data_IF_308189894509
#
_entry.id   IF_308189894509
#
_cell.length_a   1.000
_cell.length_b   1.000
_cell.length_c   1.000
_cell.angle_alpha   90.00
_cell.angle_beta   90.00
_cell.angle_gamma   90.00
#
_symmetry.space_group_name_H-M   'P 1'
#
loop_
_entity.id
_entity.type
_entity.pdbx_description
1 polymer ?
#
# COMPACT_ATOMS: atom_id res chain seq x y z
N UNK A 1 14.51 35.21 9.75
CA UNK A 1 14.46 34.15 9.64
C UNK A 1 15.28 33.18 8.95
N UNK A 2 16.59 32.81 8.87
CA UNK A 2 17.08 31.76 7.96
C UNK A 2 16.82 30.27 8.94
N UNK A 3 15.32 30.34 7.96
CA UNK A 3 14.98 28.73 8.61
C UNK A 3 14.94 27.54 7.71
N UNK A 4 16.09 27.19 7.96
CA UNK A 4 16.42 25.84 7.32
C UNK A 4 15.40 24.62 7.80
N UNK A 5 14.60 24.50 6.65
CA UNK A 5 13.82 22.72 7.37
C UNK A 5 14.95 21.79 7.31
N UNK A 6 14.95 21.07 8.39
CA UNK A 6 16.02 19.82 8.46
C UNK A 6 15.05 18.94 7.16
N UNK A 7 16.13 17.76 7.04
CA UNK A 7 15.88 17.15 5.24
C UNK A 7 14.74 16.53 6.51
N UNK A 8 14.83 15.79 7.75
CA UNK A 8 14.41 14.38 8.28
C UNK A 8 12.69 15.22 8.87
N UNK A 9 12.98 16.67 8.69
CA UNK A 9 11.17 17.27 8.72
C UNK A 9 10.79 17.46 7.35
N UNK A 10 11.07 16.92 6.42
CA UNK A 10 10.41 16.85 4.97
C UNK A 10 9.32 15.86 4.89
N UNK A 11 8.05 16.73 5.03
CA UNK A 11 6.37 15.42 4.77
C UNK A 11 6.20 15.91 2.97
N UNK A 12 5.24 15.19 3.20
CA UNK A 12 4.56 14.86 1.95
C UNK A 12 3.75 16.19 1.46
N UNK A 13 2.83 16.33 2.51
CA UNK A 13 1.84 17.51 2.43
C UNK A 13 0.21 17.06 3.40
N UNK A 14 -0.08 17.86 2.73
CA UNK A 14 -2.00 17.47 3.52
C UNK A 14 -2.76 16.81 3.07
N UNK A 15 -3.71 16.23 3.47
CA UNK A 15 -4.83 15.12 2.28
C UNK A 15 -5.49 16.50 1.88
N UNK A 16 -5.90 15.57 0.48
CA UNK A 16 -6.98 16.14 -0.19
C UNK A 16 -8.18 15.76 0.33
N UNK A 17 -9.44 16.99 -0.55
CA UNK A 17 -10.90 16.34 0.62
C UNK A 17 -10.92 15.34 0.67
N UNK A 18 -11.35 14.48 -0.73
CA UNK A 18 -11.61 13.12 -1.02
C UNK A 18 -10.86 12.21 0.51
N UNK A 19 -9.81 12.46 0.18
CA UNK A 19 -8.56 11.88 1.62
C UNK A 19 -9.50 12.28 3.16
N UNK A 20 -9.49 13.10 3.54
CA UNK A 20 -9.83 14.01 4.56
C UNK A 20 -11.63 13.33 4.55
N UNK A 21 -12.29 13.03 3.63
CA UNK A 21 -13.43 12.85 3.99
C UNK A 21 -13.26 10.88 4.09
N UNK A 22 -12.77 10.52 3.60
CA UNK A 22 -12.13 8.69 3.86
C UNK A 22 -11.78 8.62 5.28
N UNK A 23 -10.88 9.63 5.73
CA UNK A 23 -10.55 9.75 7.58
C UNK A 23 -11.85 9.59 7.86
N UNK A 24 -12.66 10.72 7.82
CA UNK A 24 -13.78 10.87 8.63
C UNK A 24 -14.73 10.33 8.78
N UNK A 25 -15.02 9.09 7.26
CA UNK A 25 -15.20 7.73 7.49
C UNK A 25 -15.26 7.26 8.48
N UNK A 26 -14.07 6.82 8.88
CA UNK A 26 -13.64 5.62 9.71
C UNK A 26 -13.68 4.08 9.06
N UNK A 27 -13.08 3.64 9.96
CA UNK A 27 -12.59 1.97 9.59
C UNK A 27 -13.16 0.87 11.15
N UNK A 28 -13.66 -0.27 10.31
CA UNK A 28 -14.27 -1.01 11.45
C UNK A 28 -12.70 -1.55 11.70
N UNK A 29 -11.50 -1.54 11.35
CA UNK A 29 -10.47 -1.24 12.12
C UNK A 29 -9.82 -0.38 13.31
N UNK A 30 -10.92 0.18 13.91
CA UNK A 30 -10.51 1.67 14.73
C UNK A 30 -9.56 1.56 15.95
N UNK A 31 -9.95 0.23 16.57
CA UNK A 31 -8.95 -0.22 17.84
C UNK A 31 -7.52 -0.66 17.81
N UNK A 32 -6.90 -0.67 16.49
CA UNK A 32 -5.64 -1.07 15.96
C UNK A 32 -5.32 0.03 15.32
N UNK A 33 -5.34 1.04 14.44
CA UNK A 33 -4.78 2.25 13.88
C UNK A 33 -4.25 2.40 14.92
N UNK A 34 -4.35 2.98 16.35
CA UNK A 34 -2.82 3.06 17.50
C UNK A 34 -2.17 2.18 17.33
N UNK A 35 -2.16 1.32 16.96
CA UNK A 35 -0.86 0.04 17.40
C UNK A 35 0.14 0.82 16.21
N UNK A 36 -0.20 0.97 14.99
CA UNK A 36 1.03 1.62 13.67
C UNK A 36 1.44 2.39 13.74
N UNK A 37 1.48 3.19 15.12
CA UNK A 37 1.69 4.56 15.13
C UNK A 37 3.06 4.76 15.72
N UNK A 38 4.45 3.61 16.04
CA UNK A 38 5.07 3.58 16.66
C UNK A 38 5.99 2.86 16.35
N UNK A 39 5.92 2.48 14.65
CA UNK A 39 6.33 1.44 13.73
C UNK A 39 7.33 2.90 12.84
N UNK A 40 8.00 3.98 13.16
CA UNK A 40 8.88 5.08 12.50
C UNK A 40 9.48 4.10 11.30
N UNK A 41 9.60 4.70 9.36
CA UNK A 41 10.25 4.44 8.70
C UNK A 41 11.49 5.24 9.05
N UNK A 42 12.83 4.85 8.55
CA UNK A 42 14.03 5.23 7.90
C UNK A 42 14.10 6.86 8.22
N UNK A 43 15.23 7.59 8.87
CA UNK A 43 14.87 9.09 8.72
C UNK A 43 15.73 9.79 7.42
N UNK A 44 15.25 10.41 7.04
CA UNK A 44 15.36 10.78 5.42
C UNK A 44 17.13 11.14 5.19
N UNK A 45 17.65 11.39 5.85
CA UNK A 45 19.21 11.41 5.91
C UNK A 45 20.40 10.28 6.26
N UNK A 46 19.60 9.62 6.68
CA UNK A 46 20.23 8.17 7.44
C UNK A 46 20.46 6.99 6.44
N UNK A 47 21.73 6.20 6.45
CA UNK A 47 22.29 5.86 5.58
C UNK A 47 21.35 4.73 5.02
N UNK A 48 20.65 4.07 5.93
CA UNK A 48 19.53 3.42 5.52
C UNK A 48 18.19 3.87 4.51
N UNK A 49 17.84 5.19 4.58
CA UNK A 49 16.83 6.03 3.61
C UNK A 49 17.59 6.22 2.06
N UNK A 50 18.98 6.63 2.00
CA UNK A 50 19.98 6.18 1.07
C UNK A 50 19.40 5.40 -0.01
N UNK A 51 20.31 4.02 0.99
CA UNK A 51 19.83 2.63 0.59
C UNK A 51 18.65 2.45 -0.48
N UNK A 52 17.48 2.52 0.42
CA UNK A 52 16.55 2.55 0.33
C UNK A 52 15.82 3.56 -0.97
N UNK A 53 16.21 4.48 -1.43
CA UNK A 53 16.67 5.10 -2.47
C UNK A 53 17.42 4.51 -3.81
N UNK A 54 18.42 4.32 -3.39
CA UNK A 54 19.36 3.14 -4.67
C UNK A 54 18.46 2.05 -5.03
N UNK A 55 18.16 1.60 -3.82
CA UNK A 55 17.06 0.21 -4.30
C UNK A 55 16.16 0.55 -5.50
N UNK A 56 15.09 1.64 -4.87
CA UNK A 56 14.30 2.00 -6.03
C UNK A 56 15.11 2.40 -7.14
N UNK A 57 15.84 3.39 -7.38
CA UNK A 57 17.02 3.76 -8.51
C UNK A 57 16.99 2.53 -9.42
N UNK A 58 17.56 1.14 -8.71
CA UNK A 58 17.47 0.17 -9.88
C UNK A 58 16.26 -0.57 -9.95
N UNK A 59 15.12 -0.45 -9.22
CA UNK A 59 13.73 -1.43 -9.68
C UNK A 59 13.37 -0.32 -10.97
N UNK A 60 13.83 1.18 -10.93
CA UNK A 60 13.52 1.99 -12.10
C UNK A 60 13.38 1.85 -13.37
N UNK A 61 15.07 0.88 -13.22
CA UNK A 61 15.56 0.69 -14.48
C UNK A 61 15.24 -0.69 -15.12
N UNK A 62 14.33 -1.27 -14.81
CA UNK A 62 13.58 -2.94 -15.06
C UNK A 62 12.55 -2.11 -16.10
N UNK A 63 12.01 -0.53 -16.14
CA UNK A 63 11.20 -0.09 -16.60
C UNK A 63 10.90 -0.06 -18.12
N UNK A 64 12.67 -0.07 -18.65
CA UNK A 64 12.87 -0.29 -20.16
C UNK A 64 12.21 -1.51 -20.50
N UNK A 65 11.92 -2.80 -20.05
CA UNK A 65 10.68 -3.72 -20.21
C UNK A 65 9.70 -3.13 -20.35
N UNK A 66 9.25 -3.72 -21.44
CA UNK A 66 7.91 -2.46 -22.14
C UNK A 66 6.88 -3.80 -21.19
N UNK A 67 6.72 -5.07 -21.38
CA UNK A 67 5.78 -6.08 -20.73
C UNK A 67 5.54 -5.54 -19.68
N UNK A 68 7.05 -5.93 -18.39
CA UNK A 68 6.73 -5.28 -17.13
C UNK A 68 6.42 -3.83 -16.63
N UNK A 69 6.81 -2.99 -17.50
CA UNK A 69 6.44 -1.71 -17.50
C UNK A 69 4.56 -1.47 -17.63
N UNK A 70 3.87 -2.12 -18.98
CA UNK A 70 2.46 -2.00 -18.58
C UNK A 70 1.92 -2.87 -18.05
N UNK A 71 2.65 -3.89 -17.31
CA UNK A 71 2.36 -4.73 -15.92
C UNK A 71 1.85 -3.90 -14.53
N UNK A 72 3.16 -2.80 -14.65
CA UNK A 72 3.44 -1.97 -13.42
C UNK A 72 2.39 -0.54 -13.55
N UNK A 73 1.81 -0.50 -14.71
CA UNK A 73 1.05 0.55 -15.08
C UNK A 73 -0.80 0.12 -15.16
N UNK A 74 -0.72 -1.07 -15.16
CA UNK A 74 -2.02 -2.25 -15.49
C UNK A 74 -2.50 -2.19 -13.32
N UNK A 75 -1.42 -2.64 -12.91
CA UNK A 75 -1.35 -2.80 -11.60
C UNK A 75 -1.70 -1.51 -10.72
N UNK A 76 -1.07 -0.42 -10.94
CA UNK A 76 -1.49 0.86 -10.86
C UNK A 76 -2.60 1.16 -10.53
N UNK A 77 -3.74 1.11 -11.64
CA UNK A 77 -4.38 2.18 -12.35
C UNK A 77 -5.57 0.77 -11.53
N UNK A 78 -5.64 -0.48 -11.56
CA UNK A 78 -6.75 -1.36 -11.98
C UNK A 78 -6.54 -2.64 -10.87
N UNK A 79 -5.70 -1.88 -9.34
CA UNK A 79 -5.53 -3.71 -9.00
C UNK A 79 -6.26 -4.45 -8.42
N UNK A 80 -7.89 -3.82 -8.31
CA UNK A 80 -8.97 -4.61 -7.73
C UNK A 80 -8.93 -5.56 -8.98
N UNK A 81 -8.81 -5.06 -10.30
CA UNK A 81 -9.15 -6.00 -11.50
C UNK A 81 -7.76 -7.06 -11.76
N UNK A 82 -6.79 -6.81 -11.04
CA UNK A 82 -5.26 -7.43 -11.34
C UNK A 82 -5.95 -8.84 -9.98
N UNK A 83 -6.30 -8.02 -9.11
CA UNK A 83 -6.68 -9.29 -7.60
C UNK A 83 -7.66 -10.07 -7.97
N UNK A 84 -8.63 -9.83 -8.93
CA UNK A 84 -10.08 -10.35 -9.43
C UNK A 84 -9.42 -12.14 -10.09
N UNK A 85 -8.28 -11.59 -10.94
CA UNK A 85 -7.69 -12.80 -11.68
C UNK A 85 -7.12 -13.92 -10.84
N UNK A 86 -7.15 -13.77 -9.26
CA UNK A 86 -7.04 -14.16 -7.84
C UNK A 86 -7.85 -14.91 -7.43
N UNK A 87 -8.97 -14.47 -7.21
CA UNK A 87 -10.29 -14.61 -7.34
C UNK A 87 -11.05 -15.51 -7.62
N UNK A 88 -10.77 -15.10 -8.94
CA UNK A 88 -11.78 -16.30 -9.75
C UNK A 88 -10.92 -17.43 -10.16
N UNK A 89 -9.86 -17.55 -9.95
CA UNK A 89 -8.95 -18.86 -9.53
C UNK A 89 -9.34 -19.84 -8.70
N UNK A 90 -9.80 -18.93 -7.08
CA UNK A 90 -10.09 -19.85 -5.84
C UNK A 90 -11.50 -19.68 -5.94
N UNK A 91 -12.24 -19.38 -6.92
CA UNK A 91 -14.08 -20.06 -7.46
C UNK A 91 -14.77 -18.44 -6.52
N UNK A 92 -14.27 -17.47 -5.97
CA UNK A 92 -14.85 -16.39 -5.83
C UNK A 92 -15.46 -15.65 -6.71
N UNK A 93 -16.99 -15.42 -7.29
CA UNK A 93 -17.27 -14.88 -8.15
C UNK A 93 -17.82 -13.08 -8.08
N UNK A 94 -18.18 -13.06 -6.68
CA UNK A 94 -18.75 -11.91 -6.60
C UNK A 94 -17.59 -10.60 -5.82
N UNK A 95 -15.89 -10.79 -6.07
CA UNK A 95 -15.22 -10.26 -5.82
C UNK A 95 -15.03 -8.47 -6.02
N UNK A 96 -15.39 -8.29 -6.90
CA UNK A 96 -15.18 -6.81 -7.32
C UNK A 96 -15.98 -5.86 -5.99
N UNK A 97 -17.62 -6.81 -6.00
CA UNK A 97 -18.04 -6.17 -4.67
C UNK A 97 -17.84 -5.87 -3.37
N UNK A 98 -17.16 -7.42 -2.72
CA UNK A 98 -16.18 -7.64 -1.53
C UNK A 98 -14.95 -6.40 -1.64
N UNK A 99 -14.26 -6.41 -3.17
CA UNK A 99 -13.30 -5.42 -2.92
C UNK A 99 -13.15 -3.91 -2.36
N UNK A 100 -14.37 -3.76 -3.11
CA UNK A 100 -15.26 -2.41 -2.73
C UNK A 100 -15.73 -1.77 -1.43
N UNK A 101 -16.23 -2.85 -1.19
CA UNK A 101 -17.07 -3.15 0.09
C UNK A 101 -15.81 -2.97 1.47
N UNK A 102 -14.31 -3.91 1.20
CA UNK A 102 -14.07 -4.14 1.93
C UNK A 102 -12.67 -2.47 2.57
N UNK A 103 -12.56 -2.20 1.01
CA UNK A 103 -11.70 -0.88 0.88
C UNK A 103 -12.57 0.01 1.58
N UNK A 104 -13.56 0.47 1.31
CA UNK A 104 -14.58 1.35 2.21
C UNK A 104 -14.39 1.44 3.60
N UNK A 105 -14.74 0.15 3.76
CA UNK A 105 -15.23 -0.26 5.41
C UNK A 105 -14.00 -0.63 6.33
N UNK A 106 -12.94 -0.66 5.82
CA UNK A 106 -12.06 -0.91 6.45
C UNK A 106 -10.46 -0.83 6.27
N UNK A 107 -10.33 -1.05 5.10
CA UNK A 107 -9.13 -0.17 4.56
C UNK A 107 -7.90 1.40 4.34
N UNK A 108 -9.37 1.93 3.31
CA UNK A 108 -9.05 3.12 2.87
C UNK A 108 -8.67 4.05 4.46
N UNK A 109 -9.98 3.90 4.87
CA UNK A 109 -9.41 5.39 6.36
C UNK A 109 -8.33 4.92 7.05
N UNK A 110 -7.73 3.74 7.27
CA UNK A 110 -6.56 3.09 8.19
C UNK A 110 -5.55 3.48 7.32
N UNK A 111 -5.15 2.78 6.10
CA UNK A 111 -4.52 3.95 5.39
C UNK A 111 -4.08 5.37 5.42
N UNK A 112 -5.17 5.63 4.75
CA UNK A 112 -5.15 6.89 4.62
C UNK A 112 -4.52 7.96 6.47
N UNK A 113 -5.16 7.17 7.51
CA UNK A 113 -4.85 7.90 9.20
C UNK A 113 -3.26 7.66 9.19
N UNK A 114 -2.72 6.45 8.78
CA UNK A 114 -1.37 5.53 8.81
C UNK A 114 -0.71 6.51 8.21
N UNK A 115 -0.78 6.91 6.86
CA UNK A 115 -0.10 8.05 6.04
C UNK A 115 -0.02 9.19 6.51
N UNK A 116 -1.26 10.49 7.15
CA UNK A 116 -1.08 11.11 7.56
C UNK A 116 -0.61 11.33 8.59
N UNK A 117 -0.19 10.31 9.43
CA UNK A 117 0.36 10.21 11.05
C UNK A 117 1.85 10.63 10.65
N UNK A 118 2.23 9.60 9.92
CA UNK A 118 3.80 9.75 9.20
C UNK A 118 4.23 11.07 8.47
N UNK A 119 3.28 10.98 7.32
CA UNK A 119 3.46 11.87 6.12
C UNK A 119 4.63 11.79 5.35
N UNK A 120 5.43 10.63 5.29
CA UNK A 120 6.41 10.36 4.56
C UNK A 120 6.31 10.88 3.87
N UNK A 121 7.83 11.36 2.82
CA UNK A 121 8.01 12.31 1.72
C UNK A 121 8.15 10.96 0.41
N UNK A 122 7.80 11.03 -0.78
CA UNK A 122 8.05 10.16 -1.79
C UNK A 122 9.34 10.05 -2.19
N UNK A 123 10.56 8.74 -2.96
CA UNK A 123 11.19 8.34 -3.47
C UNK A 123 11.94 9.58 -4.19
N UNK A 124 11.00 10.10 -5.08
CA UNK A 124 11.25 10.62 -6.40
C UNK A 124 11.90 12.49 -5.83
N UNK A 125 11.10 13.11 -4.90
CA UNK A 125 11.00 14.48 -4.13
C UNK A 125 12.32 14.65 -3.14
N UNK A 126 12.43 12.93 -2.33
CA UNK A 126 13.73 12.64 -1.34
C UNK A 126 15.39 12.14 -2.16
N UNK A 127 14.81 11.57 -3.86
CA UNK A 127 15.99 11.62 -4.59
C UNK A 127 16.78 12.80 -4.68
N UNK A 128 16.18 13.65 -5.10
CA UNK A 128 16.60 15.36 -5.46
C UNK A 128 17.11 16.33 -4.35
N UNK A 129 16.59 16.11 -3.04
CA UNK A 129 17.56 16.77 -1.89
C UNK A 129 18.88 15.82 -1.65
N UNK A 130 18.82 14.52 -1.91
CA UNK A 130 19.90 13.59 -1.79
C UNK A 130 21.22 13.89 -2.71
N UNK A 131 20.39 14.33 -3.92
CA UNK A 131 21.58 14.37 -5.25
C UNK A 131 21.36 13.46 -6.07
N UNK A 132 20.74 12.16 -5.69
CA UNK A 132 20.42 11.10 -6.29
C UNK A 132 19.48 11.40 -7.30
N UNK A 133 20.05 10.44 -8.72
CA UNK A 133 18.90 10.64 -9.73
C UNK A 133 17.98 9.74 -10.14
N UNK A 134 16.84 9.97 -9.90
CA UNK A 134 15.35 9.04 -9.68
C UNK A 134 14.15 9.72 -10.82
N UNK A 135 13.76 9.03 -11.58
CA UNK A 135 12.77 9.58 -12.87
C UNK A 135 11.78 8.62 -12.54
N UNK A 136 10.71 8.90 -11.67
CA UNK A 136 9.54 8.23 -11.07
C UNK A 136 8.85 8.14 -12.11
N UNK A 137 7.63 7.02 -12.49
CA UNK A 137 6.70 7.12 -13.28
C UNK A 137 5.35 7.74 -13.22
N UNK A 138 5.01 8.66 -14.04
CA UNK A 138 3.36 9.13 -13.78
C UNK A 138 2.31 8.53 -13.27
N UNK A 139 2.27 7.95 -12.19
CA UNK A 139 1.48 6.91 -11.75
C UNK A 139 -0.15 7.81 -11.50
N UNK A 140 -1.53 6.99 -11.60
CA UNK A 140 -2.52 7.38 -10.74
C UNK A 140 -2.62 7.21 -9.45
N UNK A 141 -2.03 6.25 -8.81
CA UNK A 141 -2.48 6.74 -7.38
C UNK A 141 -1.46 6.70 -6.44
N UNK A 142 0.12 7.90 -6.77
CA UNK A 142 0.73 8.22 -6.04
C UNK A 142 0.81 9.27 -5.67
N UNK A 143 -0.60 10.29 -5.35
CA UNK A 143 -0.83 11.29 -4.59
C UNK A 143 -1.00 11.63 -3.52
N UNK A 144 -0.39 10.73 -2.74
CA UNK A 144 -0.56 10.69 -0.92
C UNK A 144 0.66 10.60 -0.18
N UNK A 145 1.02 10.61 1.21
CA UNK A 145 2.41 10.26 1.54
C UNK A 145 2.54 8.55 1.44
N UNK A 146 3.73 8.49 1.89
CA UNK A 146 4.78 6.85 1.28
C UNK A 146 4.12 5.99 1.55
N UNK A 147 4.16 6.18 3.65
CA UNK A 147 4.43 5.08 4.73
C UNK A 147 2.94 4.89 5.21
N UNK A 148 2.22 3.31 5.10
CA UNK A 148 2.91 2.75 4.26
C UNK A 148 2.55 2.87 3.07
N UNK A 149 2.97 1.57 2.16
CA UNK A 149 2.03 1.25 0.45
C UNK A 149 0.82 0.51 0.59
N UNK A 150 0.08 1.53 0.37
CA UNK A 150 -1.65 0.89 -0.14
C UNK A 150 -2.15 -0.22 -0.40
N UNK A 151 -1.57 0.22 -1.79
CA UNK A 151 -1.60 -1.23 -2.68
C UNK A 151 -1.20 -2.49 -2.19
N UNK A 152 0.33 -2.42 -1.48
CA UNK A 152 0.81 -3.81 -1.12
C UNK A 152 -0.15 -4.01 0.04
N UNK A 153 -0.28 -3.01 0.90
CA UNK A 153 -1.26 -4.15 2.01
C UNK A 153 -2.52 -4.66 1.49
N UNK A 154 -3.14 -3.59 0.77
CA UNK A 154 -4.71 -4.29 -0.35
C UNK A 154 -4.05 -5.33 -0.58
N UNK A 155 -3.31 -5.63 -1.30
CA UNK A 155 -2.60 -6.82 -2.06
C UNK A 155 -2.67 -8.22 -1.22
N UNK A 156 -1.69 -7.77 -0.07
CA UNK A 156 -1.70 -9.11 1.13
C UNK A 156 -2.91 -9.53 1.35
N UNK A 157 -3.61 -8.59 1.94
CA UNK A 157 -5.01 -8.44 2.69
C UNK A 157 -5.87 -9.08 1.75
N UNK A 158 -6.28 -8.79 0.76
CA UNK A 158 -7.21 -9.65 -0.40
C UNK A 158 -6.74 -10.68 -0.51
N UNK A 159 -5.20 -11.52 -1.09
CA UNK A 159 -4.63 -12.40 -0.87
C UNK A 159 -5.16 -13.41 0.12
N UNK A 160 -4.83 -12.74 1.27
CA UNK A 160 -5.61 -14.22 2.53
C UNK A 160 -6.99 -13.69 3.10
N UNK A 161 -7.39 -12.74 2.23
CA UNK A 161 -9.48 -12.84 2.48
C UNK A 161 -9.70 -13.87 1.32
N UNK A 162 -9.04 -13.93 0.04
CA UNK A 162 -9.42 -15.03 -0.93
C UNK A 162 -9.43 -16.04 -0.46
N UNK A 163 -7.93 -16.21 0.29
CA UNK A 163 -7.65 -17.71 1.06
C UNK A 163 -8.52 -18.65 1.76
N UNK A 164 -8.82 -17.22 2.94
CA UNK A 164 -8.97 -17.98 4.04
C UNK A 164 -11.25 -17.80 3.73
N UNK A 165 -11.71 -16.91 2.74
CA UNK A 165 -12.89 -17.27 2.42
C UNK A 165 -13.10 -18.31 1.55
N UNK A 166 -12.49 -18.48 0.78
CA UNK A 166 -12.69 -19.97 -0.27
C UNK A 166 -12.20 -21.06 -0.01
N UNK A 167 -11.07 -21.09 1.77
CA UNK A 167 -11.01 -22.08 1.96
C UNK A 167 -9.58 -22.99 0.74
N UNK A 168 -9.09 -22.06 0.55
CA UNK A 168 -7.68 -22.18 -0.96
C UNK A 168 -6.59 -21.89 -0.24
N UNK A 169 -5.33 -22.89 -0.65
CA UNK A 169 -3.91 -22.59 -0.13
C UNK A 169 -3.59 -20.69 -0.33
N UNK A 170 -2.92 -20.70 0.79
CA UNK A 170 -2.78 -18.69 0.47
C UNK A 170 -1.61 -18.92 -0.35
N UNK A 171 -1.16 -17.99 -1.53
CA UNK A 171 -0.04 -17.10 -1.85
C UNK A 171 0.60 -15.68 -1.80
N UNK A 172 1.43 -15.45 -1.51
CA UNK A 172 1.91 -14.13 -1.85
C UNK A 172 2.64 -13.47 -2.88
N UNK A 173 2.25 -14.61 -3.72
CA UNK A 173 2.94 -14.03 -5.43
C UNK A 173 2.28 -12.49 -5.70
N UNK A 174 0.27 -12.40 -5.45
CA UNK A 174 0.23 -11.08 -5.58
C UNK A 174 1.16 -9.79 -4.83
N UNK A 175 1.14 -9.67 -3.92
CA UNK A 175 1.23 -9.09 -3.02
C UNK A 175 3.42 -8.77 -3.16
N UNK A 176 3.98 -9.29 -3.59
CA UNK A 176 5.43 -9.66 -4.48
C UNK A 176 5.74 -8.89 -5.20
N UNK A 177 4.35 -9.29 -6.45
CA UNK A 177 4.47 -8.12 -7.64
C UNK A 177 3.97 -6.98 -7.49
N UNK A 178 3.05 -6.58 -6.27
CA UNK A 178 2.38 -5.37 -6.36
C UNK A 178 3.64 -4.55 -5.67
N UNK A 179 4.13 -5.11 -4.66
CA UNK A 179 5.92 -4.30 -4.25
C UNK A 179 6.65 -3.73 -4.84
N UNK A 180 6.63 -5.06 -5.73
CA UNK A 180 8.10 -4.39 -6.97
C UNK A 180 7.55 -3.84 -7.80
N UNK A 181 6.21 -3.49 -8.36
CA UNK A 181 5.39 -2.67 -9.27
C UNK A 181 5.95 -1.29 -8.51
N UNK A 182 5.41 -1.38 -7.07
CA UNK A 182 5.14 0.19 -6.74
C UNK A 182 6.69 0.79 -6.76
N UNK A 183 7.60 0.26 -6.15
CA UNK A 183 9.59 0.64 -6.73
C UNK A 183 9.59 0.61 -7.62
N UNK A 184 9.25 -0.49 -8.41
CA UNK A 184 9.87 0.05 -10.33
C UNK A 184 9.31 1.24 -10.50
N UNK A 185 7.71 1.67 -10.31
CA UNK A 185 7.12 3.21 -10.47
C UNK A 185 8.02 4.37 -10.14
N UNK A 186 8.77 4.37 -8.65
CA UNK A 186 9.48 5.24 -8.08
C UNK A 186 8.61 5.56 -7.33
N UNK A 187 7.50 5.59 -6.67
CA UNK A 187 6.33 6.08 -5.34
C UNK A 187 6.59 5.40 -4.41
N UNK A 188 7.21 4.06 -4.09
CA UNK A 188 7.58 3.34 -2.57
C UNK A 188 8.51 3.17 -2.29
N UNK A 189 9.03 2.93 -0.65
CA UNK A 189 10.51 2.64 -0.82
C UNK A 189 10.10 0.96 -0.18
N UNK A 190 11.55 0.11 0.06
CA UNK A 190 10.99 -1.16 0.66
C UNK A 190 10.50 -1.16 1.71
N UNK A 191 11.13 -0.52 2.39
CA UNK A 191 10.22 -0.14 4.14
C UNK A 191 8.81 0.10 3.65
N UNK A 192 8.10 1.19 2.99
CA UNK A 192 6.64 1.18 2.93
C UNK A 192 6.09 0.22 2.53
N UNK A 193 6.46 -1.04 1.89
CA UNK A 193 5.83 -2.27 1.35
C UNK A 193 6.42 -3.42 2.63
N UNK A 194 7.45 -3.30 3.47
CA UNK A 194 7.21 -4.58 4.36
C UNK A 194 6.49 -3.92 5.71
N UNK A 195 6.45 -2.20 5.88
CA UNK A 195 5.35 -2.33 7.07
C UNK A 195 3.78 -2.61 6.07
N UNK A 196 3.95 -2.39 4.83
CA UNK A 196 2.29 -2.53 4.61
C UNK A 196 1.81 -4.06 4.77
N UNK A 197 2.91 -4.87 4.39
CA UNK A 197 2.61 -6.36 5.07
C UNK A 197 2.65 -6.66 6.32
N UNK A 198 3.33 -5.89 7.25
CA UNK A 198 3.77 -6.33 8.73
C UNK A 198 1.59 -5.74 9.09
N UNK A 199 1.31 -5.03 8.90
CA UNK A 199 0.06 -4.26 8.88
C UNK A 199 -1.15 -5.56 8.34
N UNK A 200 -1.15 -5.83 7.14
CA UNK A 200 -1.94 -7.04 7.29
C UNK A 200 -2.22 -7.98 7.71
N UNK A 201 -0.73 -8.40 8.04
CA UNK A 201 -0.21 -9.88 8.85
C UNK A 201 -1.25 -9.52 10.64
N UNK A 202 -0.78 -8.60 10.90
CA UNK A 202 -1.48 -7.81 12.03
C UNK A 202 -2.89 -8.22 11.97
N UNK A 203 -3.69 -7.36 11.08
CA UNK A 203 -5.22 -7.24 11.09
C UNK A 203 -5.69 -8.97 10.86
N UNK A 204 -5.01 -9.80 9.43
CA UNK A 204 -5.35 -10.83 9.60
C UNK A 204 -5.53 -12.01 10.63
N UNK A 205 -5.24 -11.61 12.00
CA UNK A 205 -5.21 -12.15 12.73
C UNK A 205 -6.49 -11.79 13.74
N UNK A 206 -7.50 -10.37 13.81
CA UNK A 206 -8.18 -9.78 14.84
C UNK A 206 -9.68 -10.38 14.15
N UNK A 207 -10.03 -10.53 15.19
CA UNK A 207 -11.31 -10.66 15.99
C UNK A 207 -12.70 -9.79 14.46
N UNK A 208 -11.81 -8.51 14.32
CA UNK A 208 -12.99 -8.21 13.32
C UNK A 208 -13.06 -8.57 12.06
N UNK A 209 -11.58 -9.08 11.49
CA UNK A 209 -10.92 -9.82 9.95
C UNK A 209 -12.22 -11.57 10.13
N UNK A 210 -11.93 -12.38 11.39
CA UNK A 210 -12.75 -13.20 11.20
C UNK A 210 -14.16 -13.06 10.74
N UNK A 211 -15.04 -11.55 11.87
CA UNK A 211 -15.92 -11.49 11.92
C UNK A 211 -16.30 -11.37 9.97
N UNK A 212 -15.35 -10.51 9.64
CA UNK A 212 -15.38 -10.12 8.13
C UNK A 212 -15.71 -11.44 6.86
N UNK A 213 -14.32 -12.59 7.67
CA UNK A 213 -14.55 -13.62 6.42
C UNK A 213 -15.92 -14.39 6.73
N UNK A 214 -16.39 -14.56 7.75
CA UNK A 214 -17.60 -15.51 7.99
C UNK A 214 -18.68 -14.50 7.18
N UNK A 215 -18.56 -13.38 7.54
CA UNK A 215 -19.92 -12.35 6.67
C UNK A 215 -19.66 -13.00 5.28
N UNK A 216 -18.49 -12.60 4.78
CA UNK A 216 -18.50 -12.63 3.10
C UNK A 216 -18.76 -14.30 3.00
N UNK A 217 -18.23 -15.01 3.66
CA UNK A 217 -18.77 -16.82 3.37
C UNK A 217 -20.64 -16.84 3.50
N UNK A 218 -20.89 -16.58 4.12
CA UNK A 218 -22.41 -16.03 4.80
C UNK A 218 -22.83 -15.31 3.02
N UNK A 219 -22.69 -14.04 2.50
CA UNK A 219 -22.55 -13.48 1.57
C UNK A 219 -22.80 -14.49 -0.03
N UNK A 220 -21.60 -15.46 0.19
CA UNK A 220 -21.17 -16.19 -1.30
C UNK A 220 -21.84 -17.69 -0.82
N UNK A 221 -22.56 -17.78 0.28
CA UNK A 221 -22.91 -19.42 0.14
C UNK A 221 -21.85 -20.18 0.10
N UNK A 222 -20.73 -19.80 0.98
CA UNK A 222 -19.72 -20.77 0.60
C UNK A 222 -19.30 -21.47 2.32
#
# INVERSE_FOLDING_TARGET
MNGFISLNQLAYGQPTIEERMAIDHGTQFEKYVKVFENDPYPENVSAEAKEEVYEVVSKIEKLVNEEWRKRCFFIDKQLGKYLSGYAQKAGMRQFKSIFEQVNDLYLNSLIYRIKYHYNRIRPNPLAYYLNMSLTSANTRTGHSPSYPSGHTLQAHFFSKLISDVMDVPWSDDATREVAASRMSLGIHFKSDNDFAVKISEYLTQTEEYQILVENIRNELNV
#
